data_IF_347372170827
#
_entry.id   IF_347372170827
#
_cell.length_a   1.000
_cell.length_b   1.000
_cell.length_c   1.000
_cell.angle_alpha   90.00
_cell.angle_beta   90.00
_cell.angle_gamma   90.00
#
_symmetry.space_group_name_H-M   'P 1'
#
loop_
_entity.id
_entity.type
_entity.pdbx_description
1 polymer ?
#
# COMPACT_ATOMS: atom_id res chain seq x y z
N UNK A 1 1.09 -3.68 -13.92
CA UNK A 1 1.54 -3.59 -12.50
C UNK A 1 2.09 -1.88 -12.24
N UNK A 2 2.05 -1.64 -11.03
CA UNK A 2 2.59 -0.28 -10.87
C UNK A 2 3.88 -0.75 -9.82
N UNK A 3 4.74 0.14 -9.84
CA UNK A 3 5.53 0.23 -8.53
C UNK A 3 5.07 1.22 -7.56
N UNK A 4 4.90 0.57 -6.52
CA UNK A 4 3.65 1.71 -5.58
C UNK A 4 4.78 2.02 -4.06
N UNK A 5 5.42 3.32 -3.82
CA UNK A 5 6.09 2.63 -1.95
C UNK A 5 5.06 3.07 -1.06
N UNK A 6 5.16 2.15 -0.06
CA UNK A 6 4.24 2.04 1.07
C UNK A 6 5.17 2.78 1.93
N UNK A 7 5.23 3.76 2.74
CA UNK A 7 6.07 4.88 3.99
C UNK A 7 4.73 5.38 4.83
N UNK A 8 5.46 6.25 5.98
CA UNK A 8 4.63 6.90 6.84
C UNK A 8 4.42 8.10 6.26
N UNK A 9 3.43 9.22 5.99
CA UNK A 9 3.58 10.39 5.44
C UNK A 9 3.97 11.49 6.38
N UNK A 10 4.09 12.77 6.11
CA UNK A 10 4.36 13.49 7.48
C UNK A 10 3.60 13.79 8.73
N UNK A 11 2.41 13.30 8.83
CA UNK A 11 1.26 13.15 9.74
C UNK A 11 1.48 11.73 10.35
N UNK A 12 2.58 10.95 9.73
CA UNK A 12 2.86 9.62 10.68
C UNK A 12 1.62 8.84 10.40
N UNK A 13 0.69 8.78 9.04
CA UNK A 13 -0.16 7.94 8.84
C UNK A 13 0.32 7.20 7.69
N UNK A 14 -0.01 5.57 7.53
CA UNK A 14 0.31 4.71 6.77
C UNK A 14 -0.16 4.96 5.42
N UNK A 15 0.67 5.40 4.06
CA UNK A 15 0.09 6.11 3.17
C UNK A 15 0.77 4.85 1.99
N UNK A 16 0.19 5.25 0.65
CA UNK A 16 0.34 4.38 -0.43
C UNK A 16 0.46 5.65 -1.47
N UNK A 17 2.09 5.58 -2.00
CA UNK A 17 2.80 6.80 -2.87
C UNK A 17 2.83 5.69 -4.02
N UNK A 18 2.50 6.45 -5.12
CA UNK A 18 2.14 5.95 -6.75
C UNK A 18 3.36 6.90 -7.43
N UNK A 19 4.21 6.87 -7.77
CA UNK A 19 5.27 7.60 -8.44
C UNK A 19 4.90 8.54 -9.68
N UNK A 20 4.52 7.36 -10.35
CA UNK A 20 3.89 7.44 -12.30
C UNK A 20 3.20 8.65 -11.83
N UNK A 21 2.26 8.85 -11.36
CA UNK A 21 0.95 9.95 -11.13
C UNK A 21 1.51 10.82 -10.07
N UNK A 22 2.30 10.89 -9.30
CA UNK A 22 2.10 11.59 -7.88
C UNK A 22 1.14 12.12 -7.34
N UNK A 23 0.82 10.37 -6.78
CA UNK A 23 0.20 10.69 -5.82
C UNK A 23 -0.20 9.72 -4.83
N UNK A 24 -0.18 10.70 -3.45
CA UNK A 24 -0.15 9.89 -1.77
C UNK A 24 -1.67 9.74 -1.61
N UNK A 25 -1.57 8.91 -0.91
CA UNK A 25 -3.00 8.60 -0.28
C UNK A 25 -2.72 7.70 0.86
N UNK A 26 -3.83 7.99 1.54
CA UNK A 26 -3.75 7.09 3.32
C UNK A 26 -4.64 6.20 3.23
N UNK A 27 -3.82 4.86 3.81
CA UNK A 27 -4.24 3.02 3.57
C UNK A 27 -5.36 3.40 4.62
N UNK A 28 -6.37 2.96 4.53
CA UNK A 28 -7.53 2.71 5.62
C UNK A 28 -7.35 1.20 6.05
N UNK A 29 -6.70 0.29 5.43
CA UNK A 29 -7.09 -1.14 5.32
C UNK A 29 -5.75 -1.81 4.77
N UNK A 30 -5.94 -3.21 5.51
CA UNK A 30 -5.01 -4.30 4.52
C UNK A 30 -5.57 -5.28 5.33
N UNK A 31 -5.74 -6.51 4.20
CA UNK A 31 -5.98 -7.40 4.14
C UNK A 31 -5.05 -8.30 5.08
N UNK A 32 -3.54 -8.75 4.46
CA UNK A 32 -2.83 -9.32 5.92
C UNK A 32 -1.82 -7.76 6.28
N UNK A 33 -2.05 -7.96 7.49
CA UNK A 33 -1.44 -6.80 8.22
C UNK A 33 -0.15 -7.25 9.76
N UNK A 34 0.44 -8.80 9.46
CA UNK A 34 0.94 -9.30 10.80
C UNK A 34 2.33 -9.51 10.50
N UNK A 35 2.82 -9.88 11.72
CA UNK A 35 4.72 -9.98 11.57
C UNK A 35 4.59 -11.05 10.03
N UNK A 36 3.77 -12.27 10.11
CA UNK A 36 4.17 -13.35 9.58
C UNK A 36 3.34 -13.30 8.34
N UNK A 37 2.81 -12.51 8.38
CA UNK A 37 1.99 -12.45 6.79
C UNK A 37 1.71 -10.88 6.29
N UNK A 38 2.19 -10.11 5.51
CA UNK A 38 1.85 -8.53 4.89
C UNK A 38 1.40 -8.51 3.53
N UNK A 39 0.51 -7.51 3.37
CA UNK A 39 -0.05 -7.46 1.72
C UNK A 39 -1.54 -8.20 1.52
N UNK A 40 -1.80 -8.62 0.52
CA UNK A 40 -3.18 -8.51 0.06
C UNK A 40 -3.88 -7.50 -0.60
N UNK A 41 -5.30 -7.02 0.18
CA UNK A 41 -5.92 -6.30 -0.90
C UNK A 41 -5.51 -4.76 0.09
N UNK A 42 -5.23 -3.95 -0.40
CA UNK A 42 -4.90 -2.50 0.41
C UNK A 42 -6.10 -1.33 -0.07
N UNK A 43 -7.13 -0.87 0.49
CA UNK A 43 -7.93 -0.10 0.85
C UNK A 43 -7.13 1.57 1.00
N UNK A 44 -7.92 2.52 0.07
CA UNK A 44 -6.72 3.80 0.54
C UNK A 44 -8.20 4.75 0.90
N UNK A 45 -7.82 6.05 1.54
CA UNK A 45 -9.03 6.69 1.89
C UNK A 45 -9.76 7.51 0.76
N UNK A 46 -9.19 7.29 -0.48
CA UNK A 46 -9.88 7.58 -1.74
C UNK A 46 -11.06 6.64 -2.46
N UNK A 47 -11.24 5.73 -1.62
CA UNK A 47 -11.77 4.67 -2.72
C UNK A 47 -10.88 3.70 -3.37
N UNK A 48 -10.07 3.54 -3.69
CA UNK A 48 -9.24 2.89 -4.33
C UNK A 48 -8.93 1.71 -3.77
N UNK A 49 -8.70 0.63 -4.60
CA UNK A 49 -8.16 -0.90 -3.79
C UNK A 49 -7.14 -1.17 -5.16
N UNK A 50 -5.60 -1.61 -4.02
CA UNK A 50 -5.12 -2.24 -5.18
C UNK A 50 -4.58 -3.23 -3.71
N UNK A 51 -3.93 -4.51 -4.83
CA UNK A 51 -3.73 -5.58 -4.53
C UNK A 51 -2.05 -5.73 -4.69
N UNK A 52 -1.45 -5.91 -3.08
CA UNK A 52 0.25 -6.49 -3.34
C UNK A 52 0.39 -7.46 -3.08
N UNK A 53 0.90 -8.58 -3.51
CA UNK A 53 1.55 -10.03 -3.31
C UNK A 53 1.99 -10.19 -1.91
N UNK A 54 0.79 -10.97 -1.28
CA UNK A 54 1.58 -11.27 0.43
C UNK A 54 2.90 -11.79 0.53
N UNK A 55 3.55 -11.42 1.48
CA UNK A 55 4.75 -11.60 1.53
C UNK A 55 4.50 -12.39 3.22
N UNK A 56 5.10 -13.06 3.53
CA UNK A 56 5.81 -13.90 4.80
C UNK A 56 6.48 -13.26 5.83
N UNK A 57 6.40 -12.03 5.57
CA UNK A 57 6.84 -11.25 6.77
C UNK A 57 6.52 -9.31 6.58
N UNK A 58 6.29 -9.41 7.52
CA UNK A 58 5.96 -7.24 7.86
C UNK A 58 7.42 -6.69 7.32
N UNK A 59 7.87 -5.98 6.18
CA UNK A 59 8.89 -5.50 5.52
C UNK A 59 9.02 -4.36 6.83
N UNK A 60 10.34 -3.65 6.80
CA UNK A 60 10.61 -2.13 7.05
C UNK A 60 10.19 -1.14 6.13
N UNK A 61 9.73 -0.06 6.65
CA UNK A 61 9.05 0.86 5.87
C UNK A 61 9.97 1.91 5.46
N UNK A 62 10.27 2.93 4.59
CA UNK A 62 9.27 2.79 3.44
C UNK A 62 10.04 1.49 2.60
N UNK A 63 8.78 1.16 1.96
CA UNK A 63 9.11 0.17 0.76
C UNK A 63 8.31 0.19 -0.63
N UNK A 64 9.38 -0.12 -1.87
CA UNK A 64 9.09 -0.61 -3.03
C UNK A 64 8.15 -1.25 -2.95
N UNK A 65 7.64 -2.07 -3.73
CA UNK A 65 6.45 -3.37 -3.92
C UNK A 65 5.93 -2.71 -5.13
N UNK A 66 5.65 -4.10 -5.64
CA UNK A 66 4.52 -4.15 -7.27
C UNK A 66 3.46 -4.38 -6.58
N UNK A 67 2.17 -3.52 -7.00
CA UNK A 67 0.82 -2.96 -6.46
C UNK A 67 0.03 -3.83 -8.02
N UNK A 68 -1.48 -3.92 -7.94
CA UNK A 68 -2.01 -4.40 -8.22
C UNK A 68 -3.07 -3.62 -8.53
N UNK A 69 -4.12 -2.43 -9.56
CA UNK A 69 -5.02 -1.86 -9.17
C UNK A 69 -6.38 -2.71 -9.49
N UNK A 70 -7.39 -2.73 -8.14
CA UNK A 70 -8.12 -3.47 -8.45
C UNK A 70 -9.51 -2.81 -8.56
N UNK A 71 -9.44 -1.31 -7.94
CA UNK A 71 -10.30 -0.41 -7.73
C UNK A 71 -10.03 0.82 -8.28
N UNK A 72 -10.69 1.75 -8.67
CA UNK A 72 -10.48 3.29 -9.03
C UNK A 72 -10.86 3.81 -8.02
N UNK A 73 -10.35 5.24 -7.36
CA UNK A 73 -10.75 6.08 -6.66
C UNK A 73 -12.70 6.45 -7.18
#
# INVERSE_FOLDING_TARGET
MANVMIQYNESHQLSLYLPKKDLEEVITFFEFDSEEKWGGEVHLANGAIYHIAPMTSKPRLPITVKARRLQAA
#
